data_IF_753305081423
#
_entry.id   IF_753305081423
#
_cell.length_a   1.000
_cell.length_b   1.000
_cell.length_c   1.000
_cell.angle_alpha   90.00
_cell.angle_beta   90.00
_cell.angle_gamma   90.00
#
_symmetry.space_group_name_H-M   'P 1'
#
loop_
_entity.id
_entity.type
_entity.pdbx_description
1 polymer ?
#
# COMPACT_ATOMS: atom_id res chain seq x y z
N UNK A 1 -10.92 30.83 16.07
CA UNK A 1 -11.47 30.85 14.49
C UNK A 1 -11.77 29.38 14.99
N UNK A 2 -13.05 29.55 14.36
CA UNK A 2 -13.96 27.89 14.09
C UNK A 2 -12.77 26.89 13.40
N UNK A 3 -12.89 25.55 13.68
CA UNK A 3 -12.01 24.15 13.31
C UNK A 3 -12.82 24.39 12.01
N UNK A 4 -12.42 24.48 10.73
CA UNK A 4 -13.14 23.37 10.00
C UNK A 4 -13.34 21.68 10.02
N UNK A 5 -14.41 21.99 9.58
CA UNK A 5 -15.25 20.29 10.19
C UNK A 5 -14.48 19.26 8.78
N UNK A 6 -13.82 18.16 9.34
CA UNK A 6 -13.18 17.34 7.91
C UNK A 6 -14.48 16.29 7.76
N UNK A 7 -14.57 15.48 6.74
CA UNK A 7 -14.96 14.02 6.51
C UNK A 7 -14.90 13.61 5.33
N UNK A 8 -15.08 12.03 5.70
CA UNK A 8 -14.61 11.47 4.64
C UNK A 8 -15.52 11.28 3.93
N UNK A 9 -15.25 11.10 2.12
CA UNK A 9 -16.39 11.31 1.21
C UNK A 9 -16.72 10.40 0.30
N UNK A 10 -15.27 9.57 0.35
CA UNK A 10 -14.71 8.11 -0.45
C UNK A 10 -13.65 7.24 0.24
N UNK A 11 -14.34 5.92 0.05
CA UNK A 11 -13.18 4.87 0.80
C UNK A 11 -12.39 4.41 -0.35
N UNK A 12 -11.86 3.58 -0.68
CA UNK A 12 -10.73 1.87 -1.59
C UNK A 12 -10.02 1.26 -1.01
N UNK A 13 -9.90 0.58 -0.82
CA UNK A 13 -9.55 -0.66 -0.49
C UNK A 13 -8.64 -1.82 -1.17
N UNK A 14 -7.31 -2.29 -1.10
CA UNK A 14 -7.23 -3.82 -1.77
C UNK A 14 -6.15 -4.47 -0.36
N UNK A 15 -7.09 -5.36 0.36
CA UNK A 15 -6.27 -6.46 1.34
C UNK A 15 -6.57 -7.75 0.95
N UNK A 16 -6.17 -8.59 1.98
CA UNK A 16 -6.02 -10.06 2.03
C UNK A 16 -7.63 -10.53 1.87
N UNK A 17 -8.71 -9.87 2.30
CA UNK A 17 -10.11 -10.59 2.58
C UNK A 17 -10.64 -9.76 1.53
N UNK A 18 -10.39 -8.48 0.70
CA UNK A 18 -11.29 -8.05 -0.60
C UNK A 18 -10.01 -7.18 -1.43
N UNK A 19 -10.69 -7.01 -2.77
CA UNK A 19 -10.47 -6.11 -3.73
C UNK A 19 -10.97 -4.97 -4.08
N UNK A 20 -11.95 -4.52 -3.05
CA UNK A 20 -12.83 -3.97 -2.98
C UNK A 20 -13.29 -3.48 -1.78
N UNK A 21 -14.39 -2.01 -1.26
CA UNK A 21 -14.75 -1.76 -0.20
C UNK A 21 -16.02 -2.77 -0.13
N UNK A 22 -16.88 -3.36 -0.95
CA UNK A 22 -17.64 -4.46 -0.69
C UNK A 22 -17.37 -5.20 -0.40
N UNK A 23 -16.76 -5.85 -1.40
CA UNK A 23 -16.00 -7.37 -0.94
C UNK A 23 -15.11 -7.58 0.40
N UNK A 24 -14.29 -6.60 0.78
CA UNK A 24 -13.88 -6.23 1.92
C UNK A 24 -15.03 -6.38 3.56
N UNK A 25 -15.96 -5.53 3.34
CA UNK A 25 -16.89 -5.70 4.12
C UNK A 25 -17.97 -6.76 4.34
N UNK A 26 -18.27 -7.36 3.06
CA UNK A 26 -18.45 -9.12 3.25
C UNK A 26 -17.57 -9.63 3.80
N UNK A 27 -16.80 -9.61 3.65
CA UNK A 27 -15.47 -11.10 4.16
C UNK A 27 -15.51 -10.38 5.50
N UNK A 28 -15.43 -9.25 6.12
CA UNK A 28 -15.20 -8.67 7.48
C UNK A 28 -16.36 -9.01 8.10
N UNK A 29 -17.69 -9.09 7.71
CA UNK A 29 -18.95 -9.66 8.74
C UNK A 29 -19.13 -10.71 8.43
N UNK A 30 -18.41 -11.83 7.46
CA UNK A 30 -18.63 -13.07 7.48
C UNK A 30 -17.32 -13.55 8.56
N UNK A 31 -16.61 -12.89 8.58
CA UNK A 31 -15.37 -13.18 10.06
C UNK A 31 -13.96 -14.46 8.88
N UNK A 32 -13.95 -14.05 7.84
CA UNK A 32 -12.91 -14.18 6.96
C UNK A 32 -11.39 -14.18 7.04
N UNK A 33 -10.94 -15.04 7.52
CA UNK A 33 -9.30 -14.59 7.31
C UNK A 33 -8.60 -15.00 6.26
N UNK A 34 -7.91 -13.90 6.10
CA UNK A 34 -6.56 -13.93 5.16
C UNK A 34 -5.26 -14.31 5.07
N UNK A 35 -5.58 -14.65 6.42
CA UNK A 35 -3.97 -15.68 6.59
C UNK A 35 -4.07 -16.78 5.60
N UNK A 36 -3.08 -17.84 5.24
CA UNK A 36 -2.83 -18.28 4.76
C UNK A 36 -1.64 -19.00 4.20
N UNK A 37 -0.42 -20.32 3.64
CA UNK A 37 0.58 -20.82 3.99
C UNK A 37 1.06 -19.48 2.39
N UNK A 38 2.19 -18.95 2.71
CA UNK A 38 2.72 -18.21 1.62
C UNK A 38 2.96 -19.20 0.53
N UNK A 39 2.48 -18.27 -0.70
CA UNK A 39 2.58 -18.71 -2.30
C UNK A 39 3.48 -17.57 -3.13
N UNK A 40 4.01 -16.27 -2.40
CA UNK A 40 4.55 -15.78 -3.36
C UNK A 40 6.60 -16.16 -3.18
N UNK A 41 6.68 -16.92 -2.76
CA UNK A 41 8.43 -17.58 -2.76
C UNK A 41 7.85 -19.05 -1.81
N UNK A 42 9.14 -19.44 -2.09
CA UNK A 42 9.27 -21.11 -1.32
C UNK A 42 9.98 -20.62 0.05
N UNK A 43 8.81 -20.91 1.13
CA UNK A 43 8.73 -20.52 2.67
C UNK A 43 9.30 -21.79 3.86
N UNK A 44 9.78 -22.62 2.72
CA UNK A 44 9.75 -23.89 3.22
C UNK A 44 10.77 -23.85 4.54
N UNK A 45 11.89 -23.07 4.42
CA UNK A 45 12.96 -22.88 5.40
C UNK A 45 13.09 -21.73 6.41
N UNK A 46 11.77 -21.30 6.44
CA UNK A 46 11.30 -20.28 7.20
C UNK A 46 10.60 -20.29 8.38
N UNK A 47 10.63 -20.19 9.45
CA UNK A 47 10.33 -20.67 11.50
C UNK A 47 8.77 -20.27 10.80
N UNK A 48 7.92 -19.11 10.08
CA UNK A 48 7.20 -18.83 9.92
C UNK A 48 6.42 -18.91 8.27
N UNK A 49 5.84 -19.58 7.97
CA UNK A 49 5.39 -20.13 6.39
C UNK A 49 4.31 -19.41 6.14
N UNK A 50 3.44 -18.45 6.89
CA UNK A 50 2.05 -18.30 6.86
C UNK A 50 2.06 -16.30 6.71
N UNK A 51 1.22 -15.69 5.62
CA UNK A 51 0.85 -14.50 5.64
C UNK A 51 -0.42 -14.24 5.18
N UNK A 52 -0.75 -13.15 5.31
CA UNK A 52 -2.12 -12.44 5.00
C UNK A 52 -1.43 -11.79 3.03
N UNK A 53 -1.83 -12.47 2.15
CA UNK A 53 -1.43 -12.61 0.78
C UNK A 53 -2.70 -11.97 0.22
N UNK A 54 -2.28 -10.45 -0.78
CA UNK A 54 -3.73 -10.35 -1.43
C UNK A 54 -3.61 -11.60 -2.75
N UNK A 55 -5.29 -11.75 -3.11
CA UNK A 55 -5.18 -12.90 -3.96
C UNK A 55 -6.02 -12.31 -5.31
N UNK A 56 -6.02 -12.79 -5.96
CA UNK A 56 -6.51 -12.15 -6.99
C UNK A 56 -6.59 -11.01 -7.62
N UNK A 57 -5.71 -10.12 -7.10
CA UNK A 57 -5.59 -9.00 -7.74
C UNK A 57 -4.90 -8.74 -9.33
N UNK A 58 -5.95 -7.88 -9.92
CA UNK A 58 -5.97 -7.56 -11.43
C UNK A 58 -5.54 -5.84 -11.28
N UNK A 59 -4.30 -5.68 -11.33
CA UNK A 59 -4.09 -4.15 -11.88
C UNK A 59 -4.51 -3.44 -12.75
N UNK A 60 -4.83 -4.63 -13.94
CA UNK A 60 -5.09 -3.66 -15.26
C UNK A 60 -6.71 -2.90 -15.12
N UNK A 61 -7.45 -3.29 -14.18
CA UNK A 61 -8.76 -1.97 -14.14
C UNK A 61 -8.22 -0.85 -13.57
N UNK A 62 -6.67 -0.42 -13.75
CA UNK A 62 -6.10 1.09 -13.48
C UNK A 62 -5.26 1.11 -14.61
N UNK A 63 -4.35 0.13 -14.77
CA UNK A 63 -3.52 0.60 -15.42
C UNK A 63 -3.48 -0.33 -16.75
N UNK A 64 -2.94 0.09 -18.24
CA UNK A 64 -2.45 -0.82 -18.88
C UNK A 64 -1.30 -1.59 -18.93
N UNK A 65 -1.37 -2.86 -19.48
CA UNK A 65 -0.57 -4.38 -19.07
C UNK A 65 1.48 -3.70 -19.04
N UNK A 66 1.37 -2.68 -20.33
CA UNK A 66 2.67 -2.53 -20.58
C UNK A 66 3.36 -1.55 -19.51
N UNK A 67 2.48 -0.76 -18.95
CA UNK A 67 2.66 0.25 -17.36
C UNK A 67 3.61 -0.13 -16.19
N UNK A 68 2.85 -1.26 -16.08
CA UNK A 68 2.88 -1.84 -14.89
C UNK A 68 4.01 -2.32 -14.66
N UNK A 69 5.43 -2.72 -15.60
CA UNK A 69 7.00 -2.67 -15.26
C UNK A 69 7.30 -1.06 -14.39
N UNK A 70 6.59 -0.21 -14.39
CA UNK A 70 6.81 1.05 -13.99
C UNK A 70 6.70 1.01 -12.55
N UNK A 71 5.66 0.32 -12.05
CA UNK A 71 5.67 0.49 -10.28
C UNK A 71 5.57 -0.57 -10.02
N UNK A 72 6.37 -0.49 -8.65
CA UNK A 72 5.97 -1.66 -7.54
C UNK A 72 4.79 -1.96 -6.79
N UNK A 73 4.49 -3.14 -6.80
CA UNK A 73 3.19 -3.72 -6.29
C UNK A 73 2.67 -2.96 -5.09
N UNK A 74 3.05 -1.96 -4.10
CA UNK A 74 2.87 -1.19 -3.14
C UNK A 74 2.24 0.04 -3.83
N UNK A 75 2.85 0.34 -4.71
CA UNK A 75 2.56 1.62 -5.73
C UNK A 75 1.22 1.34 -6.70
N UNK A 76 0.60 -0.18 -7.23
CA UNK A 76 -0.67 -0.91 -7.98
C UNK A 76 -0.89 -0.59 -6.37
N UNK A 77 -0.96 -1.15 -5.56
CA UNK A 77 -1.85 -1.20 -4.34
C UNK A 77 -2.57 0.15 -4.33
N UNK A 78 -1.99 1.41 -4.05
CA UNK A 78 -1.90 2.42 -3.69
C UNK A 78 -2.93 2.88 -5.00
N UNK A 79 -2.97 3.04 -6.10
CA UNK A 79 -3.38 3.67 -7.20
C UNK A 79 -4.92 2.77 -7.21
N UNK A 80 -5.15 1.27 -7.22
CA UNK A 80 -6.15 1.13 -7.08
C UNK A 80 -7.32 1.40 -6.46
N UNK A 81 -7.01 1.31 -5.09
CA UNK A 81 -7.67 1.68 -4.01
C UNK A 81 -7.98 3.29 -4.20
N UNK A 82 -6.89 4.08 -4.30
CA UNK A 82 -7.40 5.52 -4.77
C UNK A 82 -7.78 6.01 -5.34
N UNK A 83 -8.23 4.74 -6.65
CA UNK A 83 -8.93 5.15 -7.82
C UNK A 83 -10.49 5.16 -7.13
N UNK A 84 -10.80 3.55 -6.65
CA UNK A 84 -12.20 3.39 -5.59
C UNK A 84 -12.65 4.56 -4.76
N UNK A 85 -11.56 4.70 -3.76
CA UNK A 85 -11.87 5.85 -3.50
C UNK A 85 -11.97 7.22 -4.10
N UNK A 86 -11.73 7.87 -5.16
CA UNK A 86 -12.09 9.44 -5.83
C UNK A 86 -13.40 8.56 -6.69
N UNK A 87 -13.42 7.52 -7.01
CA UNK A 87 -15.08 6.80 -7.34
C UNK A 87 -16.32 7.11 -6.67
N UNK A 88 -16.18 6.30 -5.31
CA UNK A 88 -16.81 6.37 -4.22
C UNK A 88 -17.51 7.72 -3.60
N UNK A 89 -16.15 8.84 -4.08
CA UNK A 89 -16.57 10.02 -3.14
C UNK A 89 -17.05 11.05 -4.91
N UNK A 90 -17.61 10.35 -5.64
CA UNK A 90 -18.15 11.19 -6.82
C UNK A 90 -17.82 12.56 -6.63
N UNK A 91 -16.35 12.78 -7.19
CA UNK A 91 -15.45 14.02 -7.13
C UNK A 91 -15.50 14.53 -9.08
N UNK A 92 -16.30 15.38 -9.25
CA UNK A 92 -16.51 16.16 -10.43
C UNK A 92 -15.41 16.80 -10.24
N UNK A 93 -14.65 16.68 -10.94
CA UNK A 93 -12.80 17.05 -11.30
C UNK A 93 -12.87 18.04 -12.44
N UNK A 94 -13.89 18.71 -13.65
CA UNK A 94 -14.12 19.33 -14.17
C UNK A 94 -14.48 20.60 -13.09
N UNK A 95 -15.08 20.90 -11.85
CA UNK A 95 -15.77 21.52 -11.05
C UNK A 95 -14.92 22.17 -9.44
N UNK A 96 -14.05 21.00 -9.25
CA UNK A 96 -13.08 21.19 -8.28
C UNK A 96 -11.88 22.13 -8.51
N UNK A 97 -11.08 22.62 -7.78
CA UNK A 97 -10.04 23.46 -7.88
C UNK A 97 -8.98 22.36 -7.35
N UNK A 98 -8.18 21.87 -8.65
CA UNK A 98 -7.08 20.83 -7.98
C UNK A 98 -6.17 21.27 -7.73
N UNK A 99 -5.38 22.75 -7.47
CA UNK A 99 -4.39 23.05 -6.47
C UNK A 99 -4.71 23.24 -5.19
N UNK A 100 -5.72 23.06 -5.37
CA UNK A 100 -6.47 22.95 -3.46
C UNK A 100 -6.83 20.67 -3.00
N UNK A 101 -6.47 20.28 -4.16
CA UNK A 101 -6.51 18.91 -3.76
C UNK A 101 -5.10 18.38 -3.66
N UNK A 102 -5.19 17.95 -2.46
CA UNK A 102 -3.55 17.21 -2.18
C UNK A 102 -3.68 15.68 -2.33
N UNK A 103 -2.30 14.63 -1.92
CA UNK A 103 -2.24 13.61 -1.69
C UNK A 103 -1.04 13.38 -0.83
N UNK A 104 -1.53 12.72 0.50
CA UNK A 104 -0.53 12.40 1.85
C UNK A 104 -1.00 11.22 1.54
N UNK A 105 0.14 10.18 1.42
CA UNK A 105 -0.13 8.61 0.99
C UNK A 105 0.98 8.17 1.82
N UNK A 106 1.05 7.41 2.76
CA UNK A 106 1.84 6.37 3.35
C UNK A 106 2.57 5.17 3.23
N UNK A 107 4.04 4.76 2.84
CA UNK A 107 4.28 3.48 3.15
C UNK A 107 5.12 3.26 3.80
N UNK A 108 5.48 2.53 5.16
CA UNK A 108 6.45 2.07 5.85
C UNK A 108 8.08 1.59 5.41
N UNK A 109 7.73 0.86 4.06
CA UNK A 109 8.96 0.68 3.23
C UNK A 109 9.18 0.85 2.00
N UNK A 110 8.45 0.93 1.36
CA UNK A 110 8.04 1.40 -0.13
C UNK A 110 8.32 -0.04 -1.17
N UNK A 111 8.88 0.28 -2.08
CA UNK A 111 9.28 -0.74 -3.49
C UNK A 111 10.26 -1.78 -2.97
N UNK A 112 10.47 -2.24 -1.20
CA UNK A 112 11.45 -3.17 -1.10
C UNK A 112 11.51 -4.17 -1.90
N UNK A 113 10.45 -5.24 -2.12
CA UNK A 113 10.53 -5.83 -3.63
C UNK A 113 11.44 -5.89 -4.51
N UNK A 114 11.59 -4.54 -5.56
CA UNK A 114 12.08 -3.91 -6.48
C UNK A 114 13.42 -3.76 -5.75
N UNK A 115 13.50 -3.32 -4.88
CA UNK A 115 14.98 -3.42 -4.13
C UNK A 115 15.86 -4.46 -3.84
N UNK A 116 15.10 -5.41 -3.52
CA UNK A 116 15.83 -6.88 -3.10
C UNK A 116 15.59 -7.88 -4.89
N UNK A 117 15.12 -7.54 -5.90
CA UNK A 117 15.05 -8.33 -6.75
C UNK A 117 16.04 -7.52 -7.67
N UNK A 118 16.31 -6.56 -8.00
CA UNK A 118 17.70 -5.67 -8.59
C UNK A 118 18.65 -5.77 -7.96
N UNK A 119 18.60 -5.41 -6.41
CA UNK A 119 19.93 -6.13 -5.86
C UNK A 119 20.71 -7.51 -6.11
N UNK A 120 19.81 -8.48 -5.68
CA UNK A 120 19.79 -9.74 -6.19
C UNK A 120 20.44 -10.52 -7.63
N UNK A 121 19.76 -9.90 -8.45
CA UNK A 121 19.98 -9.93 -9.71
C UNK A 121 21.21 -9.08 -10.17
N UNK A 122 22.25 -8.12 -9.69
CA UNK A 122 23.27 -7.74 -9.66
C UNK A 122 24.23 -8.78 -8.79
N UNK A 123 23.59 -9.47 -8.24
CA UNK A 123 24.74 -9.80 -7.23
C UNK A 123 24.78 -11.33 -7.76
N UNK A 124 24.13 -11.87 -8.43
CA UNK A 124 24.00 -13.00 -9.26
C UNK A 124 24.89 -13.05 -10.47
N UNK A 125 24.92 -11.90 -10.70
CA UNK A 125 25.50 -11.38 -12.77
C UNK A 125 26.76 -11.62 -12.66
N UNK A 126 27.92 -11.09 -13.86
CA UNK A 126 28.87 -11.18 -13.70
C UNK A 126 29.20 -10.42 -15.07
N UNK A 127 29.89 -9.35 -14.57
CA UNK A 127 30.37 -7.82 -15.67
C UNK A 127 29.42 -6.43 -14.93
N UNK A 128 29.47 -5.65 -16.13
CA UNK A 128 29.07 -4.20 -15.58
C UNK A 128 27.47 -4.61 -14.81
N UNK A 129 27.06 -3.77 -14.09
CA UNK A 129 25.67 -3.47 -13.15
C UNK A 129 24.94 -2.82 -13.87
N UNK A 130 24.08 -3.28 -14.16
CA UNK A 130 22.80 -2.72 -14.88
C UNK A 130 21.55 -3.31 -14.03
N UNK A 131 20.96 -2.23 -13.71
CA UNK A 131 19.59 -1.60 -13.00
C UNK A 131 19.02 -1.22 -13.61
N UNK A 132 17.74 -1.34 -13.52
CA UNK A 132 16.12 -0.90 -14.05
C UNK A 132 15.92 0.69 -14.26
N UNK A 133 15.86 1.52 -15.34
CA UNK A 133 16.01 2.95 -15.30
C UNK A 133 14.41 2.96 -14.05
N UNK A 134 13.81 2.26 -14.35
CA UNK A 134 12.56 1.95 -13.07
C UNK A 134 12.81 2.02 -11.22
N UNK A 135 14.15 1.53 -11.67
CA UNK A 135 14.65 1.08 -10.03
C UNK A 135 14.25 2.12 -8.94
N UNK A 136 15.03 3.55 -9.00
CA UNK A 136 14.68 4.38 -7.70
C UNK A 136 13.12 5.10 -7.91
N UNK A 137 12.60 5.30 -9.02
CA UNK A 137 11.00 5.55 -9.23
C UNK A 137 9.84 4.19 -8.36
N UNK A 138 10.38 3.36 -8.83
CA UNK A 138 10.01 1.84 -7.83
C UNK A 138 10.33 1.84 -6.39
N UNK A 139 11.22 2.33 -6.17
CA UNK A 139 11.74 1.50 -4.72
C UNK A 139 11.04 2.78 -3.47
N UNK A 140 11.32 4.20 -4.06
CA UNK A 140 11.07 5.46 -3.12
C UNK A 140 9.85 5.33 -2.65
N UNK A 141 9.35 5.32 -1.10
CA UNK A 141 8.04 4.97 -1.03
C UNK A 141 6.99 6.67 -1.22
N UNK A 142 7.30 7.60 -1.29
CA UNK A 142 6.57 9.28 -1.87
C UNK A 142 5.62 8.93 -3.50
N UNK A 143 6.32 8.13 -4.07
CA UNK A 143 6.42 7.94 -5.82
C UNK A 143 4.68 7.02 -5.33
N UNK A 144 3.67 6.37 -4.36
CA UNK A 144 2.84 6.32 -4.51
C UNK A 144 1.89 7.57 -4.63
N UNK A 145 2.21 8.70 -3.67
CA UNK A 145 1.44 9.84 -3.50
C UNK A 145 1.50 10.56 -4.93
N UNK A 146 3.00 10.94 -5.90
CA UNK A 146 3.22 11.19 -6.65
C UNK A 146 2.71 10.35 -7.85
N UNK A 147 2.09 9.40 -7.82
CA UNK A 147 1.67 8.89 -9.10
C UNK A 147 0.04 9.01 -8.99
N UNK A 148 -0.82 8.58 -7.72
CA UNK A 148 -1.74 9.39 -7.59
C UNK A 148 -2.39 11.06 -8.02
N UNK A 149 -1.43 11.56 -7.45
CA UNK A 149 -1.19 13.27 -8.37
C UNK A 149 -1.34 13.17 -9.64
N UNK A 150 -0.20 12.44 -10.18
CA UNK A 150 -0.20 12.58 -11.65
C UNK A 150 -1.98 11.97 -12.31
N UNK A 151 -2.32 10.97 -12.17
CA UNK A 151 -3.13 10.52 -12.37
C UNK A 151 -4.31 11.53 -12.67
N UNK A 152 -4.78 12.28 -11.36
CA UNK A 152 -6.05 13.03 -11.67
C UNK A 152 -5.55 14.31 -11.34
N UNK A 153 -4.25 14.56 -11.62
CA UNK A 153 -4.34 15.92 -11.82
C UNK A 153 -3.84 17.01 -10.29
N UNK A 154 -4.06 16.39 -9.23
CA UNK A 154 -3.84 17.01 -8.40
C UNK A 154 -2.72 17.35 -7.58
N UNK A 155 -2.63 19.31 -7.43
CA UNK A 155 -1.58 20.20 -7.00
C UNK A 155 -1.03 20.56 -6.03
N UNK A 156 -2.23 20.66 -5.10
CA UNK A 156 -2.00 20.67 -3.54
C UNK A 156 -0.48 20.09 -2.95
N UNK A 157 -0.84 19.85 -1.99
CA UNK A 157 0.07 18.82 -0.52
C UNK A 157 0.40 17.75 -1.31
N UNK A 158 1.69 17.12 -1.70
CA UNK A 158 2.02 16.29 -2.18
C UNK A 158 3.12 15.45 -1.26
N UNK A 159 3.15 13.97 -0.45
CA UNK A 159 4.26 14.14 0.27
C UNK A 159 3.70 12.37 0.97
N UNK A 160 4.64 11.51 1.41
CA UNK A 160 4.33 10.11 1.96
C UNK A 160 5.10 10.48 3.20
N UNK A 161 4.51 9.95 4.01
CA UNK A 161 4.61 9.79 5.80
C UNK A 161 4.99 8.11 5.79
N UNK A 162 5.62 8.12 6.57
CA UNK A 162 7.00 7.13 7.24
C UNK A 162 7.00 7.56 8.87
N UNK A 163 6.13 5.90 9.58
CA UNK A 163 6.27 5.99 10.89
C UNK A 163 5.79 4.65 11.05
N UNK A 164 6.74 3.22 9.99
CA UNK A 164 6.24 1.96 10.80
C UNK A 164 4.81 1.87 10.18
N UNK A 165 4.07 0.88 11.13
CA UNK A 165 2.75 0.03 11.27
C UNK A 165 1.74 1.54 11.11
N UNK A 166 1.87 2.77 11.94
CA UNK A 166 1.45 3.86 12.23
C UNK A 166 0.87 4.69 10.90
N UNK A 167 1.87 4.88 10.19
CA UNK A 167 2.20 5.56 8.65
C UNK A 167 0.73 5.91 8.21
N UNK A 168 -0.12 4.99 7.76
CA UNK A 168 -1.33 5.64 6.87
C UNK A 168 -2.43 6.25 8.04
N UNK A 169 -2.11 5.88 9.73
CA UNK A 169 -3.08 6.56 10.47
C UNK A 169 -2.48 8.07 10.65
N UNK A 170 -0.77 7.99 10.77
CA UNK A 170 -0.39 9.59 10.43
C UNK A 170 -0.66 10.46 9.01
N UNK A 171 -0.88 9.85 8.00
CA UNK A 171 -1.16 10.39 7.04
C UNK A 171 -2.49 11.34 6.88
N UNK A 172 -3.54 10.38 7.76
CA UNK A 172 -4.73 10.95 8.10
C UNK A 172 -4.87 11.87 9.03
N UNK A 173 -3.96 11.57 9.95
CA UNK A 173 -3.58 13.00 10.61
C UNK A 173 -3.34 14.01 10.08
N UNK A 174 -2.57 13.75 9.07
CA UNK A 174 -1.89 15.07 8.60
C UNK A 174 -2.94 15.50 7.32
N UNK A 175 -3.40 15.14 6.80
CA UNK A 175 -4.56 15.37 5.92
C UNK A 175 -5.73 16.80 6.42
N UNK A 176 -6.12 15.90 7.60
CA UNK A 176 -7.17 16.11 8.41
C UNK A 176 -6.63 17.81 8.76
N UNK A 177 -5.39 18.20 9.47
CA UNK A 177 -4.70 18.88 9.64
C UNK A 177 -4.63 20.08 8.66
N UNK A 178 -3.97 19.43 7.42
CA UNK A 178 -3.83 20.60 6.46
C UNK A 178 -4.96 21.19 5.80
N UNK A 179 -6.17 20.13 5.56
CA UNK A 179 -7.65 20.90 5.86
C UNK A 179 -7.45 22.02 6.36
N UNK A 180 -7.69 21.55 7.99
CA UNK A 180 -8.27 22.72 9.07
C UNK A 180 -7.45 23.96 9.09
N UNK A 181 -6.33 23.97 8.58
CA UNK A 181 -5.06 24.74 8.43
C UNK A 181 -5.62 25.74 7.41
N UNK A 182 -6.81 25.06 5.87
CA UNK A 182 -6.58 25.40 4.79
C UNK A 182 -5.68 25.72 4.35
N UNK A 183 -4.81 24.63 4.34
CA UNK A 183 -3.99 24.40 3.06
C UNK A 183 -4.61 23.97 1.62
N UNK A 184 -5.28 23.00 2.08
CA UNK A 184 -6.27 22.21 1.05
C UNK A 184 -7.62 22.33 1.52
N UNK A 185 -8.47 21.92 0.48
CA UNK A 185 -10.02 21.64 0.59
C UNK A 185 -10.34 20.17 0.69
N UNK A 186 -9.47 19.42 -0.10
CA UNK A 186 -9.69 18.14 -0.34
C UNK A 186 -8.40 16.99 -0.26
N UNK A 187 -8.22 15.67 0.24
CA UNK A 187 -6.94 15.67 0.67
C UNK A 187 -7.11 13.54 -0.01
N UNK A 188 -6.59 13.43 -0.96
CA UNK A 188 -6.61 11.69 -1.15
C UNK A 188 -5.83 11.34 -0.17
N UNK A 189 -5.93 10.24 1.08
CA UNK A 189 -4.68 9.82 1.99
C UNK A 189 -4.95 8.44 2.74
N UNK A 190 -4.51 7.85 2.78
CA UNK A 190 -4.24 6.94 3.70
C UNK A 190 -2.68 6.07 3.15
N UNK A 191 -2.42 4.61 3.03
CA UNK A 191 -1.23 3.97 3.23
C UNK A 191 -1.52 2.39 2.38
N UNK A 192 -0.25 1.98 1.76
CA UNK A 192 0.13 0.78 1.62
C UNK A 192 1.28 0.31 1.13
N UNK A 193 0.73 -1.18 1.59
CA UNK A 193 2.64 -1.51 1.51
C UNK A 193 2.44 -3.43 1.36
N UNK A 194 3.28 -3.94 0.52
CA UNK A 194 3.35 -5.23 -0.02
C UNK A 194 4.65 -5.55 0.22
N UNK A 195 4.70 -6.34 1.94
CA UNK A 195 6.01 -6.96 2.47
C UNK A 195 5.43 -8.32 2.42
N UNK A 196 5.12 -8.81 1.60
CA UNK A 196 5.10 -10.31 1.52
C UNK A 196 6.19 -10.97 0.61
N UNK A 197 7.65 -10.68 0.98
CA UNK A 197 8.54 -11.17 0.10
C UNK A 197 9.67 -11.63 0.99
N UNK A 198 10.44 -12.31 0.83
CA UNK A 198 11.59 -12.91 1.88
C UNK A 198 12.51 -12.11 2.53
N UNK A 199 12.78 -11.18 2.07
CA UNK A 199 13.75 -9.98 3.57
C UNK A 199 12.60 -9.58 4.46
N UNK A 200 11.46 -9.30 4.24
CA UNK A 200 10.79 -8.89 5.37
C UNK A 200 10.41 -9.99 6.10
N UNK A 201 9.98 -11.04 5.46
CA UNK A 201 9.82 -12.25 6.62
C UNK A 201 10.84 -12.86 6.72
N UNK A 202 11.82 -13.06 6.81
CA UNK A 202 13.19 -13.04 6.93
C UNK A 202 13.37 -12.44 8.34
N UNK A 203 13.35 -10.99 8.27
CA UNK A 203 13.32 -10.07 9.35
C UNK A 203 12.89 -10.29 10.08
N UNK A 204 11.22 -9.92 10.31
CA UNK A 204 10.12 -10.07 11.14
C UNK A 204 10.47 -11.28 11.88
N UNK A 205 10.79 -12.57 11.57
CA UNK A 205 11.12 -13.49 12.06
C UNK A 205 11.85 -14.03 12.66
N UNK A 206 13.46 -13.44 12.34
CA UNK A 206 14.25 -13.22 13.42
C UNK A 206 14.24 -12.21 14.84
N UNK A 207 13.08 -11.02 14.39
CA UNK A 207 12.53 -10.44 15.56
C UNK A 207 12.17 -11.33 16.71
N UNK A 208 11.50 -12.60 15.93
CA UNK A 208 10.46 -13.03 16.79
C UNK A 208 8.85 -12.75 17.04
N UNK A 209 8.52 -11.93 16.05
CA UNK A 209 7.62 -11.01 15.52
C UNK A 209 6.66 -11.77 14.83
N UNK A 210 6.79 -13.23 14.45
CA UNK A 210 5.71 -13.66 13.39
C UNK A 210 5.22 -15.18 14.18
N UNK A 211 3.84 -15.53 13.91
CA UNK A 211 3.91 -16.75 14.47
C UNK A 211 4.15 -17.67 14.16
N UNK A 212 4.79 -18.96 14.36
CA UNK A 212 5.29 -19.91 13.93
C UNK A 212 4.25 -21.20 14.02
N UNK A 213 2.69 -21.09 13.90
CA UNK A 213 1.80 -22.06 14.13
C UNK A 213 1.33 -22.22 12.82
N UNK A 214 2.09 -22.75 11.97
CA UNK A 214 2.23 -23.15 10.18
C UNK A 214 0.87 -24.63 10.20
N UNK A 215 0.32 -25.22 11.23
CA UNK A 215 -0.47 -26.17 11.22
C UNK A 215 -2.08 -25.60 10.98
N UNK A 216 -2.10 -24.13 11.35
CA UNK A 216 -3.27 -23.71 11.39
C UNK A 216 -3.02 -22.21 11.13
N UNK A 217 -3.11 -21.61 10.21
CA UNK A 217 -2.45 -20.01 9.08
C UNK A 217 -3.89 -19.27 9.61
N UNK A 218 -5.13 -20.08 9.63
CA UNK A 218 -6.33 -19.32 9.92
C UNK A 218 -6.41 -18.41 11.56
N UNK A 219 -5.82 -19.16 12.23
CA UNK A 219 -5.86 -18.85 13.55
C UNK A 219 -4.35 -18.81 14.57
N UNK A 220 -3.54 -18.11 13.25
CA UNK A 220 -2.45 -17.88 13.97
C UNK A 220 -2.10 -17.09 14.75
N UNK A 221 -2.26 -16.17 14.30
CA UNK A 221 -2.48 -14.61 14.64
C UNK A 221 -3.64 -14.46 16.30
N UNK A 222 -2.59 -14.44 17.21
CA UNK A 222 -3.49 -14.71 18.98
C UNK A 222 -2.62 -13.47 19.97
N UNK A 223 -2.57 -13.06 19.68
CA UNK A 223 -1.94 -11.72 20.87
C UNK A 223 -2.07 -12.19 22.02
N UNK A 224 -1.49 -12.02 23.31
CA UNK A 224 -1.43 -12.41 24.30
C UNK A 224 -2.04 -13.67 24.82
N UNK A 225 -2.15 -14.83 23.88
CA UNK A 225 -2.73 -15.86 24.39
C UNK A 225 -1.35 -16.87 24.11
N UNK A 226 -1.50 -18.24 24.85
CA UNK A 226 -0.40 -19.12 25.29
C UNK A 226 -0.19 -19.89 24.02
#
# INVERSE_FOLDING_TARGET
>A
MEQRRVVITGIGTINPIGNSIEEYFRNLEDGVSGADTITAFDATKFASRIACEVKNFDPTVVFERKELRKYDRYSQFALVAATEAVEDAQLDLEKIDLERVGVVWASGVGGMQTYYDEVMGWAGGIGTPRFSPFFVPKMISDLAAGHISLKYGFMGPNYSVVSACASSNHAMIDAMNLIRWGKADMIVTGGSEAPVIIPSIGGFSSMRALSTRNDDPKHASRPFDK
#
